data_IF_349581029353
#
_entry.id   IF_349581029353
#
_cell.length_a   1.000
_cell.length_b   1.000
_cell.length_c   1.000
_cell.angle_alpha   90.00
_cell.angle_beta   90.00
_cell.angle_gamma   90.00
#
_symmetry.space_group_name_H-M   'P 1'
#
loop_
_entity.id
_entity.type
_entity.pdbx_description
1 polymer ?
#
# COMPACT_ATOMS: atom_id res chain seq x y z
N UNK A 1 -12.97 -3.85 1.82
CA UNK A 1 -11.68 -3.82 1.87
C UNK A 1 -11.69 -3.11 3.64
N UNK A 2 -10.63 -2.98 4.45
CA UNK A 2 -10.27 -1.93 5.60
C UNK A 2 -8.81 -1.90 5.67
N UNK A 3 -8.06 -0.91 6.33
CA UNK A 3 -7.03 -0.85 7.12
C UNK A 3 -6.73 -1.66 8.53
N UNK A 4 -6.04 -2.34 9.18
CA UNK A 4 -6.29 -3.01 10.18
C UNK A 4 -4.53 -3.17 10.67
N UNK A 5 -3.74 -1.95 10.21
CA UNK A 5 -2.48 -1.70 11.00
C UNK A 5 -2.01 -0.58 9.84
N UNK A 6 -1.64 0.59 10.76
CA UNK A 6 -0.73 1.79 10.36
C UNK A 6 0.33 2.40 11.40
N UNK A 7 1.16 2.24 10.71
CA UNK A 7 2.79 2.49 11.00
C UNK A 7 3.24 4.01 10.41
N UNK A 8 3.70 4.84 11.60
CA UNK A 8 4.24 5.74 11.11
C UNK A 8 5.52 6.36 12.35
N UNK A 9 6.85 6.72 11.58
CA UNK A 9 7.99 7.23 12.17
C UNK A 9 8.22 8.96 11.42
N UNK A 10 8.66 9.31 12.22
CA UNK A 10 9.46 10.58 12.09
C UNK A 10 8.27 11.93 11.31
N UNK A 11 7.16 12.19 11.78
CA UNK A 11 6.43 12.56 11.05
C UNK A 11 5.61 13.40 11.93
N UNK A 12 5.56 14.52 12.38
CA UNK A 12 5.47 16.05 12.69
C UNK A 12 4.98 15.16 14.08
N UNK A 13 4.46 14.94 15.38
CA UNK A 13 4.57 15.07 16.60
C UNK A 13 4.95 13.64 16.98
N UNK A 14 5.27 12.91 15.56
CA UNK A 14 5.84 10.79 15.99
C UNK A 14 7.67 11.05 15.81
N UNK A 15 8.24 11.45 16.86
CA UNK A 15 9.55 10.89 16.48
C UNK A 15 9.68 9.46 15.86
N UNK A 16 9.73 8.64 17.33
CA UNK A 16 9.68 7.22 16.84
C UNK A 16 8.66 6.67 16.03
N UNK A 17 8.94 5.57 16.18
CA UNK A 17 7.97 4.69 15.29
C UNK A 17 6.62 4.66 16.25
N UNK A 18 5.36 4.80 15.86
CA UNK A 18 4.06 4.59 16.52
C UNK A 18 3.60 3.23 15.65
N UNK A 19 2.79 2.34 15.95
CA UNK A 19 1.85 1.32 15.42
C UNK A 19 0.81 1.43 15.89
N UNK A 20 -0.45 1.75 15.27
CA UNK A 20 -1.74 1.77 15.35
C UNK A 20 -2.47 0.44 14.52
N UNK A 21 -3.11 -0.81 15.81
CA UNK A 21 -3.93 -1.51 14.95
C UNK A 21 -5.67 -0.97 15.05
N UNK A 22 -6.29 -0.98 13.78
CA UNK A 22 -7.51 -0.52 13.34
C UNK A 22 -8.03 -2.60 13.15
N UNK A 23 -9.26 -1.99 13.73
CA UNK A 23 -10.35 -2.93 13.96
C UNK A 23 -11.75 -2.81 12.90
N UNK A 24 -12.16 -3.86 12.63
CA UNK A 24 -13.21 -3.55 11.78
C UNK A 24 -14.34 -3.07 12.21
N UNK A 25 -14.42 -1.91 11.45
CA UNK A 25 -15.81 -1.25 11.73
C UNK A 25 -15.79 0.37 12.12
N UNK A 26 -16.21 0.56 13.46
CA UNK A 26 -15.97 1.89 13.94
C UNK A 26 -14.28 1.88 14.93
N UNK A 27 -13.71 3.03 14.55
CA UNK A 27 -12.66 3.01 15.39
C UNK A 27 -12.07 4.38 15.97
N UNK A 28 -12.39 4.77 17.45
CA UNK A 28 -12.13 5.82 18.12
C UNK A 28 -10.80 6.30 18.27
N UNK A 29 -10.62 6.98 18.28
CA UNK A 29 -9.10 7.90 18.22
C UNK A 29 -9.52 8.97 19.49
N UNK A 30 -9.09 9.03 20.80
CA UNK A 30 -9.10 9.57 21.95
C UNK A 30 -7.54 10.12 22.36
N UNK A 31 -7.36 11.63 23.22
CA UNK A 31 -6.51 11.35 23.61
C UNK A 31 -6.51 13.55 24.04
N UNK A 32 -5.45 14.10 25.05
CA UNK A 32 -5.57 14.96 24.93
C UNK A 32 -5.03 16.02 23.73
N UNK A 33 -5.02 17.19 23.77
CA UNK A 33 -4.72 18.40 22.55
C UNK A 33 -3.37 18.00 22.39
N UNK A 34 -2.73 18.32 20.92
CA UNK A 34 -1.45 18.44 20.44
C UNK A 34 -0.74 16.74 21.01
N UNK A 35 -1.22 15.64 20.78
CA UNK A 35 -0.60 14.44 21.15
C UNK A 35 -0.49 13.93 19.84
N UNK A 36 -0.77 14.48 18.79
CA UNK A 36 -0.68 14.08 17.52
C UNK A 36 -1.99 13.46 16.95
N UNK A 37 -3.43 13.78 17.30
CA UNK A 37 -4.34 12.65 16.55
C UNK A 37 -4.53 13.46 14.89
N UNK A 38 -4.16 14.87 14.64
CA UNK A 38 -4.32 15.49 13.53
C UNK A 38 -3.16 14.86 12.62
N UNK A 39 -1.92 14.46 13.72
CA UNK A 39 -0.89 14.23 12.39
C UNK A 39 -1.47 12.39 12.16
N UNK A 40 -2.07 11.67 13.47
CA UNK A 40 -2.36 10.54 12.45
C UNK A 40 -3.47 10.22 11.04
N UNK A 41 -4.86 11.51 11.79
CA UNK A 41 -5.67 11.44 10.91
C UNK A 41 -4.84 12.02 9.23
N UNK A 42 -3.88 13.08 8.98
CA UNK A 42 -3.51 13.09 8.06
C UNK A 42 -2.50 11.89 7.12
N UNK A 43 -1.77 11.55 8.04
CA UNK A 43 -1.06 10.28 7.56
C UNK A 43 -1.72 9.00 7.60
N UNK A 44 -2.91 8.92 7.78
CA UNK A 44 -3.77 7.67 7.45
C UNK A 44 -4.43 7.77 6.12
N UNK A 45 -4.50 9.08 5.93
CA UNK A 45 -5.20 9.45 4.02
C UNK A 45 -3.83 9.06 3.03
N UNK A 46 -2.89 8.80 3.19
CA UNK A 46 -1.19 8.21 2.44
C UNK A 46 -1.49 9.50 1.66
N UNK A 47 -1.66 10.65 1.85
CA UNK A 47 -1.54 11.56 1.04
C UNK A 47 -0.94 12.80 1.97
N UNK A 48 0.22 12.63 2.46
CA UNK A 48 1.27 13.64 3.15
C UNK A 48 2.31 13.84 2.72
N UNK A 49 2.72 15.17 2.32
CA UNK A 49 4.30 15.66 2.36
C UNK A 49 4.86 15.70 3.57
N UNK A 50 6.56 15.16 3.41
CA UNK A 50 7.27 15.02 4.01
C UNK A 50 7.59 16.19 5.36
N UNK A 51 7.04 15.85 6.57
CA UNK A 51 7.09 16.56 7.34
C UNK A 51 8.03 15.74 8.81
N UNK A 52 9.20 16.04 8.69
CA UNK A 52 9.54 15.11 9.66
C UNK A 52 9.96 15.79 11.09
N UNK A 53 9.71 15.02 12.27
CA UNK A 53 9.37 15.36 13.64
C UNK A 53 10.92 16.42 14.00
N UNK A 54 10.65 17.52 14.21
CA UNK A 54 11.64 18.70 14.34
C UNK A 54 11.55 18.99 15.75
N UNK A 55 12.53 18.71 16.75
CA UNK A 55 12.69 18.65 17.96
C UNK A 55 14.38 18.56 18.54
N UNK A 56 14.61 18.94 19.46
CA UNK A 56 16.23 18.50 19.88
C UNK A 56 15.95 17.46 19.69
N UNK A 57 15.57 16.33 19.95
CA UNK A 57 15.27 14.66 20.04
C UNK A 57 16.02 14.41 18.35
N UNK A 58 15.54 15.08 17.39
CA UNK A 58 16.11 14.93 15.82
C UNK A 58 17.16 15.62 15.48
N UNK A 59 17.83 16.73 16.57
CA UNK A 59 18.94 17.31 16.09
C UNK A 59 19.27 17.68 17.33
N UNK A 60 20.02 16.66 17.94
CA UNK A 60 20.82 16.56 19.40
C UNK A 60 21.88 18.00 19.50
N UNK A 61 22.58 18.02 18.14
CA UNK A 61 23.70 18.94 17.91
C UNK A 61 23.75 19.71 16.69
N UNK A 62 24.21 21.03 16.64
CA UNK A 62 23.45 21.85 15.48
C UNK A 62 24.06 21.08 14.28
N UNK A 63 25.08 20.31 14.29
CA UNK A 63 26.20 19.74 13.51
C UNK A 63 25.57 18.38 12.61
N UNK A 64 24.10 18.24 13.81
CA UNK A 64 23.68 16.38 13.15
C UNK A 64 23.00 17.10 12.39
N UNK A 65 22.74 16.11 10.98
CA UNK A 65 22.05 16.73 9.80
C UNK A 65 20.82 16.44 9.92
N UNK A 66 19.58 16.79 10.03
CA UNK A 66 18.01 15.86 10.33
C UNK A 66 17.74 15.01 9.60
N UNK A 67 17.18 14.34 10.30
CA UNK A 67 16.49 12.88 9.37
C UNK A 67 15.19 13.83 8.26
N UNK A 68 15.30 13.76 6.96
CA UNK A 68 14.61 14.24 6.40
C UNK A 68 13.38 13.53 5.94
N UNK A 69 13.07 12.58 5.96
CA UNK A 69 12.22 11.38 5.86
C UNK A 69 11.27 10.87 6.79
N UNK A 70 10.13 10.87 6.61
CA UNK A 70 8.79 10.51 7.15
C UNK A 70 8.92 9.01 6.57
N UNK A 71 8.88 8.55 7.66
CA UNK A 71 8.33 6.47 7.21
C UNK A 71 7.43 6.04 7.64
N UNK A 72 7.05 5.26 7.00
CA UNK A 72 5.28 4.31 6.97
C UNK A 72 4.85 3.01 6.90
N UNK A 73 4.28 2.76 6.96
CA UNK A 73 3.35 1.53 6.25
C UNK A 73 2.00 1.29 6.65
N UNK A 74 1.39 0.27 6.44
CA UNK A 74 -0.08 0.19 5.76
C UNK A 74 -0.48 -1.53 5.52
N UNK A 75 -1.48 -1.74 6.54
CA UNK A 75 -1.69 -3.22 6.03
C UNK A 75 -3.11 -2.99 5.38
N UNK A 76 -3.50 -3.53 4.20
CA UNK A 76 -5.16 -3.67 3.94
C UNK A 76 -5.62 -4.51 3.94
N UNK A 77 -6.54 -4.77 4.32
CA UNK A 77 -7.40 -6.52 4.11
C UNK A 77 -8.60 -6.13 2.89
N UNK A 78 -8.63 -6.71 2.20
CA UNK A 78 -9.12 -6.78 1.18
C UNK A 78 -9.43 -8.62 0.98
N UNK A 79 -10.88 -9.14 0.15
CA UNK A 79 -11.42 -9.87 -0.56
C UNK A 79 -10.65 -10.45 -1.98
N UNK A 80 -10.12 -11.31 -2.17
CA UNK A 80 -10.12 -11.49 -3.76
C UNK A 80 -10.94 -11.21 -4.42
N UNK A 81 -11.84 -11.53 -4.56
CA UNK A 81 -13.00 -10.62 -5.42
C UNK A 81 -12.62 -9.05 -5.73
N UNK A 82 -13.01 -8.03 -4.50
CA UNK A 82 -12.78 -6.79 -4.35
C UNK A 82 -11.90 -6.27 -4.99
N UNK A 83 -10.36 -7.37 -4.83
CA UNK A 83 -9.40 -6.99 -5.22
C UNK A 83 -9.36 -7.12 -7.02
N UNK A 84 -10.16 -8.46 -7.38
CA UNK A 84 -9.88 -8.57 -8.68
C UNK A 84 -10.76 -7.12 -9.41
N UNK A 85 -12.15 -6.77 -8.73
CA UNK A 85 -13.03 -5.91 -9.50
C UNK A 85 -12.43 -4.49 -9.21
N UNK A 86 -11.37 -4.35 -8.60
CA UNK A 86 -10.80 -2.74 -8.19
C UNK A 86 -9.19 -2.79 -9.32
N UNK A 87 -8.96 -4.19 -9.30
CA UNK A 87 -7.52 -3.98 -10.60
C UNK A 87 -8.72 -4.00 -12.19
N UNK A 88 -9.38 -5.26 -11.89
CA UNK A 88 -10.13 -4.81 -13.37
C UNK A 88 -10.60 -3.35 -13.73
N UNK A 89 -10.88 -2.47 -12.93
CA UNK A 89 -11.61 -0.83 -12.46
C UNK A 89 -10.22 -0.04 -13.42
N UNK A 90 -9.07 -0.42 -12.88
CA UNK A 90 -7.92 0.30 -13.22
C UNK A 90 -7.55 0.98 -14.79
N UNK A 91 -7.65 1.88 -15.10
CA UNK A 91 -7.14 2.54 -16.26
C UNK A 91 -5.97 1.36 -17.25
N UNK A 92 -5.44 0.84 -16.31
CA UNK A 92 -4.06 0.21 -16.94
C UNK A 92 -4.62 -0.88 -18.22
N UNK A 93 -4.33 -1.40 -19.05
CA UNK A 93 -4.96 -2.59 -19.79
C UNK A 93 -4.42 -3.65 -19.82
N UNK A 94 -3.35 -4.07 -19.12
CA UNK A 94 -2.31 -5.17 -18.44
C UNK A 94 -1.98 -5.29 -16.60
N UNK A 95 -2.09 -6.43 -16.60
CA UNK A 95 -1.66 -6.57 -15.24
C UNK A 95 -0.33 -7.46 -15.34
N UNK A 96 0.66 -7.69 -14.23
CA UNK A 96 1.79 -8.64 -14.18
C UNK A 96 1.78 -9.03 -13.43
N UNK A 97 1.71 -10.73 -12.88
CA UNK A 97 2.22 -11.36 -12.08
C UNK A 97 3.76 -12.50 -11.66
N UNK A 98 4.13 -11.88 -10.96
CA UNK A 98 5.40 -12.60 -10.69
C UNK A 98 5.18 -14.24 -11.01
N UNK A 99 6.38 -15.20 -11.49
CA UNK A 99 6.09 -16.35 -11.01
C UNK A 99 6.06 -16.87 -9.95
N UNK A 100 4.90 -17.48 -9.43
CA UNK A 100 5.68 -18.23 -7.94
C UNK A 100 6.47 -19.11 -7.66
N UNK A 101 6.83 -19.62 -7.04
CA UNK A 101 8.26 -20.77 -6.50
C UNK A 101 7.28 -21.72 -5.64
N UNK A 102 5.95 -22.32 -5.88
CA UNK A 102 4.99 -23.59 -5.37
C UNK A 102 4.85 -24.22 -6.53
N UNK A 103 5.75 -25.22 -6.41
CA UNK A 103 5.47 -25.89 -7.93
C UNK A 103 3.91 -26.11 -8.07
N UNK A 104 2.93 -26.12 -7.65
CA UNK A 104 1.31 -26.90 -7.95
C UNK A 104 0.46 -25.24 -8.81
N UNK A 105 1.24 -23.99 -8.27
CA UNK A 105 0.75 -22.95 -8.99
C UNK A 105 1.96 -22.47 -10.36
N UNK A 106 2.59 -23.01 -10.40
CA UNK A 106 3.45 -23.07 -11.67
C UNK A 106 3.01 -23.95 -12.86
N UNK A 107 1.64 -24.94 -12.72
CA UNK A 107 1.46 -25.41 -13.77
C UNK A 107 -0.18 -25.03 -14.78
N UNK A 108 -0.44 -23.60 -14.48
CA UNK A 108 -0.91 -22.91 -15.49
C UNK A 108 -0.64 -21.12 -14.80
N UNK A 109 -0.56 -20.50 -15.51
CA UNK A 109 -1.02 -18.87 -14.91
C UNK A 109 -2.20 -18.53 -14.56
N UNK A 110 -3.18 -18.98 -15.10
CA UNK A 110 -4.48 -19.47 -14.53
C UNK A 110 -4.93 -19.29 -13.20
N UNK A 111 -4.10 -20.69 -12.78
CA UNK A 111 -4.36 -21.36 -11.21
C UNK A 111 -3.78 -20.22 -10.41
N UNK A 112 -2.69 -19.14 -10.61
CA UNK A 112 -1.99 -18.36 -9.82
C UNK A 112 -3.16 -17.04 -9.68
N UNK A 113 -3.34 -16.64 -10.71
CA UNK A 113 -4.72 -15.53 -10.88
C UNK A 113 -5.79 -15.78 -9.55
N UNK A 114 -6.76 -17.30 -10.05
CA UNK A 114 -7.37 -17.85 -9.42
C UNK A 114 -7.37 -18.24 -7.74
N UNK A 115 -6.15 -18.16 -7.89
CA UNK A 115 -5.66 -18.81 -6.18
C UNK A 115 -5.15 -17.48 -5.74
N UNK A 116 -4.92 -16.28 -6.23
CA UNK A 116 -5.32 -15.05 -5.56
C UNK A 116 -6.39 -14.35 -5.17
N UNK A 117 -7.28 -14.40 -6.14
CA UNK A 117 -8.62 -13.96 -6.66
C UNK A 117 -9.55 -14.68 -5.76
N UNK A 118 -9.79 -16.10 -5.39
CA UNK A 118 -10.77 -16.75 -4.45
C UNK A 118 -10.04 -16.56 -3.40
N UNK A 119 -9.52 -16.33 -3.02
CA UNK A 119 -9.42 -16.06 -1.35
C UNK A 119 -10.13 -15.03 -0.53
N UNK A 120 -10.81 -15.15 0.55
CA UNK A 120 -11.69 -14.92 1.39
C UNK A 120 -11.18 -13.51 2.06
N UNK A 121 -9.81 -13.50 2.36
CA UNK A 121 -9.12 -12.22 3.00
C UNK A 121 -7.85 -12.90 2.41
N UNK A 122 -7.36 -11.02 2.46
CA UNK A 122 -5.68 -11.12 1.51
C UNK A 122 -5.32 -9.78 2.07
N UNK A 123 -4.29 -9.93 2.99
CA UNK A 123 -3.49 -9.19 4.08
C UNK A 123 -2.78 -9.00 3.08
N UNK A 124 -2.71 -7.11 2.32
CA UNK A 124 -1.24 -6.70 1.74
C UNK A 124 -0.70 -5.81 2.57
N UNK A 125 0.51 -5.50 2.55
CA UNK A 125 1.32 -4.82 3.31
C UNK A 125 2.42 -3.90 2.31
N UNK A 126 2.19 -2.72 2.78
CA UNK A 126 2.90 -1.64 1.93
C UNK A 126 3.60 -0.71 3.22
N UNK A 127 4.39 -0.50 2.37
CA UNK A 127 6.20 0.72 2.95
C UNK A 127 5.55 1.78 2.48
N UNK A 128 6.08 2.96 2.32
CA UNK A 128 5.89 4.45 2.31
C UNK A 128 7.02 5.38 2.95
N UNK A 129 7.85 6.57 2.12
CA UNK A 129 8.58 7.02 2.73
C UNK A 129 7.87 8.98 1.73
N UNK A 130 8.15 9.91 2.68
CA UNK A 130 7.99 11.20 2.16
C UNK A 130 9.28 11.94 2.18
N UNK A 131 9.87 12.77 1.62
CA UNK A 131 11.50 13.71 2.00
C UNK A 131 10.33 15.15 2.40
N UNK A 132 11.24 15.75 3.34
CA UNK A 132 10.86 16.91 3.80
C UNK A 132 10.21 17.57 2.78
N UNK A 133 8.83 18.13 3.13
CA UNK A 133 7.94 19.35 1.52
C UNK A 133 7.94 18.03 0.53
N UNK A 134 8.58 17.16 0.18
CA UNK A 134 7.64 16.71 -1.17
C UNK A 134 6.87 15.04 -0.56
N UNK A 135 6.12 14.89 -1.77
CA UNK A 135 5.04 13.85 -1.66
C UNK A 135 5.60 12.80 -1.67
N UNK A 136 4.86 11.48 -0.80
CA UNK A 136 5.01 10.11 -0.22
C UNK A 136 5.03 9.43 -1.91
N UNK A 137 5.57 8.67 -1.45
CA UNK A 137 6.08 7.44 -1.98
C UNK A 137 6.17 6.57 -1.85
N UNK A 138 5.70 5.04 -2.70
CA UNK A 138 5.73 3.17 -1.93
C UNK A 138 6.90 2.97 -2.07
N UNK A 139 7.25 2.19 -1.42
CA UNK A 139 8.49 1.20 -1.33
C UNK A 139 8.31 0.37 -1.95
N UNK A 140 8.52 -0.71 -2.86
CA UNK A 140 8.28 -1.88 -3.46
C UNK A 140 8.92 -2.73 -2.97
N UNK A 141 9.47 -3.67 -1.84
CA UNK A 141 10.34 -4.24 -1.84
C UNK A 141 10.77 -5.42 -0.57
N UNK A 142 10.02 -6.74 -0.30
CA UNK A 142 10.79 -7.23 -1.78
C UNK A 142 9.64 -7.93 -2.56
N UNK A 143 9.71 -8.21 -3.91
CA UNK A 143 8.56 -8.89 -5.25
C UNK A 143 8.73 -10.42 -4.91
N UNK A 144 6.85 -10.77 -5.02
CA UNK A 144 6.21 -9.98 -5.37
C UNK A 144 5.66 -8.54 -4.12
N UNK A 145 5.20 -7.66 -4.55
CA UNK A 145 5.11 -6.54 -3.70
C UNK A 145 3.77 -7.03 -3.14
N UNK A 146 2.87 -7.72 -3.47
CA UNK A 146 1.78 -8.09 -2.55
C UNK A 146 2.25 -9.39 -1.26
N UNK A 147 2.84 -9.90 -1.34
CA UNK A 147 3.47 -10.70 -1.06
C UNK A 147 2.45 -11.77 -0.57
N UNK A 148 2.11 -12.16 -1.12
CA UNK A 148 1.12 -13.36 -1.24
C UNK A 148 1.77 -14.88 -1.36
N UNK A 149 3.13 -15.05 -1.99
CA UNK A 149 3.61 -15.97 -2.08
C UNK A 149 5.14 -15.88 -3.12
N UNK A 150 6.24 -16.57 -2.38
CA UNK A 150 7.62 -16.09 -2.86
C UNK A 150 7.31 -16.48 -4.45
N UNK A 151 8.42 -15.81 -4.81
CA UNK A 151 8.63 -16.01 -6.36
C UNK A 151 9.68 -16.85 -6.41
N UNK A 152 9.58 -17.48 -8.15
CA UNK A 152 11.07 -18.00 -8.49
C UNK A 152 11.52 -17.38 -10.12
N UNK A 153 12.80 -17.08 -9.80
CA UNK A 153 13.37 -16.52 -10.77
C UNK A 153 13.38 -15.11 -11.19
N UNK A 154 12.68 -14.53 -12.34
CA UNK A 154 12.56 -12.95 -12.95
C UNK A 154 11.24 -12.53 -13.64
N UNK A 155 10.81 -13.99 -14.38
CA UNK A 155 9.92 -13.97 -14.84
C UNK A 155 8.79 -13.48 -14.36
N UNK A 156 7.70 -12.89 -15.32
CA UNK A 156 6.29 -12.14 -15.01
C UNK A 156 5.39 -12.73 -16.04
N UNK A 157 4.17 -13.33 -15.92
CA UNK A 157 3.28 -14.03 -16.69
C UNK A 157 2.59 -11.73 -17.04
N UNK A 158 2.04 -12.47 -17.99
CA UNK A 158 1.37 -10.55 -18.70
C UNK A 158 0.06 -10.95 -19.23
N UNK A 159 -1.06 -10.26 -18.44
CA UNK A 159 -2.73 -10.60 -18.73
C UNK A 159 -2.78 -9.38 -19.28
N UNK A 160 -3.57 -9.67 -20.36
CA UNK A 160 -4.75 -8.17 -20.49
C UNK A 160 -5.92 -8.21 -20.13
N UNK A 161 -6.06 -7.31 -19.72
CA UNK A 161 -7.39 -6.66 -19.44
C UNK A 161 -8.11 -6.86 -20.12
N UNK A 162 -9.25 -7.73 -20.34
CA UNK A 162 -10.83 -7.56 -21.50
C UNK A 162 -10.54 -6.00 -21.52
N UNK A 163 -11.33 -5.66 -22.83
CA UNK A 163 -12.04 -4.18 -23.12
C UNK A 163 -13.13 -4.07 -22.50
N UNK A 164 -13.95 -5.14 -22.20
CA UNK A 164 -15.16 -4.95 -21.81
C UNK A 164 -15.13 -4.92 -19.74
N UNK A 165 -13.82 -5.29 -19.23
CA UNK A 165 -13.47 -4.94 -17.80
C UNK A 165 -13.50 -5.61 -17.20
N UNK A 166 -13.86 -7.48 -17.30
CA UNK A 166 -14.56 -8.34 -16.94
C UNK A 166 -13.51 -9.30 -16.66
N UNK A 167 -12.37 -9.66 -17.58
CA UNK A 167 -11.79 -10.62 -17.40
C UNK A 167 -10.38 -10.43 -17.84
N UNK A 168 -9.58 -11.46 -17.26
CA UNK A 168 -8.31 -11.52 -17.76
C UNK A 168 -7.55 -12.44 -18.29
N UNK A 169 -6.78 -12.18 -19.43
CA UNK A 169 -6.38 -13.32 -20.30
C UNK A 169 -4.88 -13.15 -20.60
N UNK A 170 -4.29 -14.15 -20.56
CA UNK A 170 -2.61 -14.58 -20.62
C UNK A 170 -2.21 -13.75 -21.92
N UNK A 171 -1.59 -13.24 -22.55
CA UNK A 171 -0.83 -12.41 -23.89
C UNK A 171 0.57 -12.74 -23.70
N UNK A 172 1.31 -13.25 -21.98
CA UNK A 172 2.25 -13.69 -22.43
C UNK A 172 3.46 -14.04 -21.34
N UNK A 173 4.67 -14.03 -21.26
CA UNK A 173 5.57 -13.46 -20.33
C UNK A 173 6.78 -12.75 -20.86
N UNK A 174 7.49 -11.83 -19.75
CA UNK A 174 8.46 -10.57 -19.73
C UNK A 174 9.40 -11.34 -18.89
N UNK A 175 10.24 -10.83 -19.09
CA UNK A 175 11.71 -10.93 -17.76
C UNK A 175 12.07 -9.35 -17.38
N UNK A 176 11.65 -8.45 -17.79
CA UNK A 176 11.77 -7.61 -17.27
C UNK A 176 10.47 -6.56 -16.38
N UNK A 177 10.98 -5.75 -15.11
CA UNK A 177 10.55 -5.60 -14.24
C UNK A 177 9.18 -4.59 -14.47
N UNK A 178 7.56 -4.96 -14.61
CA UNK A 178 6.75 -4.12 -15.21
C UNK A 178 6.70 -2.80 -13.58
N UNK A 179 5.81 -2.37 -14.51
CA UNK A 179 5.11 -1.00 -14.17
C UNK A 179 3.93 -1.61 -13.14
N UNK A 180 3.06 -2.40 -13.98
CA UNK A 180 1.98 -2.95 -13.74
C UNK A 180 1.57 -4.17 -12.67
N UNK A 181 2.78 -4.50 -12.03
CA UNK A 181 2.58 -5.23 -11.11
C UNK A 181 1.67 -5.60 -10.13
N UNK A 182 1.16 -6.74 -9.89
CA UNK A 182 -0.17 -6.67 -9.51
C UNK A 182 -0.26 -5.66 -7.67
N UNK A 183 0.85 -5.99 -6.62
CA UNK A 183 0.97 -5.54 -5.78
C UNK A 183 1.24 -4.04 -5.42
N UNK A 184 1.75 -3.52 -6.78
CA UNK A 184 1.85 -1.87 -7.06
C UNK A 184 0.73 -1.41 -7.09
N UNK A 185 -0.47 -1.61 -8.52
CA UNK A 185 -1.51 -1.39 -8.86
C UNK A 185 -3.00 -1.67 -7.71
N UNK A 186 -2.66 -2.39 -7.44
CA UNK A 186 -3.79 -2.79 -5.54
C UNK A 186 -3.10 -1.70 -4.77
N UNK A 187 -2.16 -1.15 -4.28
CA UNK A 187 -1.35 -0.10 -3.89
C UNK A 187 -1.90 1.10 -3.57
N UNK A 188 -1.69 1.78 -5.28
CA UNK A 188 -2.31 3.07 -5.79
C UNK A 188 -4.03 2.32 -5.71
N UNK A 189 -4.50 1.79 -6.12
CA UNK A 189 -6.33 1.62 -5.97
C UNK A 189 -6.99 1.63 -4.82
N UNK A 190 -6.11 0.81 -3.89
CA UNK A 190 -6.79 0.59 -2.44
C UNK A 190 -6.43 2.36 -1.33
N UNK A 191 -5.42 3.13 -1.84
CA UNK A 191 -5.33 4.43 -1.39
C UNK A 191 -6.22 5.41 -1.91
N UNK A 192 -6.41 5.14 -2.96
CA UNK A 192 -7.65 5.90 -3.77
C UNK A 192 -9.11 5.96 -2.80
N UNK A 193 -9.32 4.62 -2.62
CA UNK A 193 -10.40 4.29 -1.56
C UNK A 193 -10.14 5.07 -0.17
N UNK A 194 -9.45 5.27 0.32
CA UNK A 194 -9.27 5.73 1.62
C UNK A 194 -10.39 7.67 1.66
N UNK A 195 -11.28 7.60 2.47
CA UNK A 195 -12.25 8.53 1.81
C UNK A 195 -12.30 9.74 3.55
N UNK A 196 -11.94 10.74 3.70
CA UNK A 196 -12.06 12.06 4.82
C UNK A 196 -13.63 12.61 4.73
N UNK A 197 -14.28 12.24 5.52
CA UNK A 197 -15.41 13.69 5.50
C UNK A 197 -15.00 14.61 6.46
N UNK A 198 -14.98 15.44 5.55
CA UNK A 198 -14.23 17.11 6.48
C UNK A 198 -16.13 17.87 6.25
N UNK A 199 -16.57 17.70 7.58
CA UNK A 199 -17.81 18.05 7.60
C UNK A 199 -17.42 19.58 8.12
N UNK A 200 -18.29 20.28 6.57
CA UNK A 200 -18.13 22.24 6.82
C UNK A 200 -18.67 22.56 8.11
N UNK A 201 -18.24 23.35 9.03
CA UNK A 201 -18.79 24.09 9.75
C UNK A 201 -19.23 25.14 8.94
N UNK A 202 -20.96 25.26 8.92
CA UNK A 202 -21.26 26.33 8.36
C UNK A 202 -20.94 27.62 9.45
N UNK A 203 -20.25 28.61 9.49
CA UNK A 203 -20.14 29.93 10.55
C UNK A 203 -20.64 31.02 9.88
#
# INVERSE_FOLDING_TARGET
MRISKFRIKNYKSYYEEQSFLLNSGFNLIAGQNNVGKTALLEALKLDISGKPHKSVLSRPQETTPPNRYTVGGIKFIVSGDELKTLVLQLPENKLTLLMPKESHLQQSPEIVLNHIFERPEITLSYSFQAEENQGFEWIFHPLPSHGLYERTGSDYFVYDISADRKSFTLSGRTASPPTDELGKLAAYVLRGRIYRFLPERYG
#
